data_IF_174310166781
#
_entry.id   IF_174310166781
#
_cell.length_a   1.000
_cell.length_b   1.000
_cell.length_c   1.000
_cell.angle_alpha   90.00
_cell.angle_beta   90.00
_cell.angle_gamma   90.00
#
_symmetry.space_group_name_H-M   'P 1'
#
loop_
_entity.id
_entity.type
_entity.pdbx_description
1 polymer ?
#
# COMPACT_ATOMS: atom_id res chain seq x y z
N UNK A 1 4.43 -16.35 -12.83
CA UNK A 1 3.79 -16.31 -11.67
C UNK A 1 3.37 -14.95 -12.15
N UNK A 2 1.54 -15.18 -12.42
CA UNK A 2 0.91 -13.70 -12.90
C UNK A 2 0.79 -12.98 -11.68
N UNK A 3 1.44 -11.80 -11.47
CA UNK A 3 1.78 -10.87 -10.72
C UNK A 3 0.12 -9.90 -10.61
N UNK A 4 -1.17 -10.46 -10.85
CA UNK A 4 -1.92 -9.56 -11.46
C UNK A 4 -2.60 -8.58 -10.08
N UNK A 5 -2.01 -8.82 -8.68
CA UNK A 5 -2.91 -8.37 -7.38
C UNK A 5 -1.50 -7.87 -6.87
N UNK A 6 -0.54 -7.59 -7.68
CA UNK A 6 1.14 -7.30 -6.50
C UNK A 6 1.19 -6.09 -5.93
N UNK A 7 0.86 -4.85 -6.79
CA UNK A 7 0.64 -3.59 -6.65
C UNK A 7 0.21 -3.45 -5.39
N UNK A 8 -1.60 -3.71 -6.17
CA UNK A 8 -2.52 -3.70 -4.84
C UNK A 8 -1.84 -4.01 -3.74
N UNK A 9 -1.44 -5.00 -3.18
CA UNK A 9 -0.87 -5.98 -2.25
C UNK A 9 -0.43 -4.72 -1.63
N UNK A 10 1.08 -4.40 -2.40
CA UNK A 10 2.17 -3.56 -1.79
C UNK A 10 1.21 -2.38 -1.09
N UNK A 11 -0.03 -1.23 -1.82
CA UNK A 11 -0.15 -0.32 -1.17
C UNK A 11 -1.04 -0.43 -0.08
N UNK A 12 -1.73 -1.33 -0.46
CA UNK A 12 -2.75 -2.06 1.16
C UNK A 12 -2.76 -2.87 2.22
N UNK A 13 -1.15 -3.38 1.79
CA UNK A 13 -0.13 -4.23 2.95
C UNK A 13 -0.35 -3.37 4.39
N UNK A 14 -0.28 -1.98 4.61
CA UNK A 14 -0.30 -1.38 6.09
C UNK A 14 -1.70 -1.40 6.73
N UNK A 15 -3.08 -1.57 5.85
CA UNK A 15 -4.23 -1.46 6.13
C UNK A 15 -4.54 -2.86 7.66
N UNK A 16 -4.06 -4.28 7.05
CA UNK A 16 -3.74 -4.70 7.91
C UNK A 16 -3.23 -4.68 9.51
N UNK A 17 -2.30 -3.53 9.26
CA UNK A 17 -1.79 -2.70 10.73
C UNK A 17 -3.02 -2.18 11.45
N UNK A 18 -3.72 -1.22 10.61
CA UNK A 18 -4.25 -0.03 11.25
C UNK A 18 -5.85 -1.05 11.65
N UNK A 19 -6.33 -2.63 10.80
CA UNK A 19 -7.48 -2.95 11.61
C UNK A 19 -6.41 -3.50 12.85
N UNK A 20 -5.32 -4.57 12.57
CA UNK A 20 -5.27 -5.04 13.98
C UNK A 20 -4.87 -3.85 15.29
N UNK A 21 -4.22 -2.62 14.81
CA UNK A 21 -4.04 -1.73 15.81
C UNK A 21 -5.69 -1.09 16.29
N UNK A 22 -6.72 -1.12 15.28
CA UNK A 22 -7.74 -0.94 15.52
C UNK A 22 -8.97 -1.65 16.73
N UNK A 23 -8.52 -3.16 17.22
CA UNK A 23 -9.13 -4.23 17.65
C UNK A 23 -8.53 -4.02 18.89
N UNK A 24 -6.97 -3.52 19.05
CA UNK A 24 -6.68 -3.48 20.16
C UNK A 24 -7.10 -2.53 21.42
N UNK A 25 -6.68 -2.45 22.90
CA UNK A 25 -7.12 -2.01 23.90
C UNK A 25 -5.93 -0.54 23.94
N UNK A 26 -6.43 0.69 24.05
CA UNK A 26 -5.59 1.82 24.39
C UNK A 26 -4.55 1.26 25.42
N UNK A 27 -4.59 0.69 26.24
CA UNK A 27 -3.73 0.41 27.36
C UNK A 27 -2.42 -0.25 27.05
N UNK A 28 -2.56 -0.97 25.91
CA UNK A 28 -1.51 -1.60 25.99
C UNK A 28 -0.26 -0.61 24.84
N UNK A 29 0.24 0.37 25.39
CA UNK A 29 1.13 1.10 24.53
C UNK A 29 2.47 -0.31 23.55
N UNK A 30 3.21 -0.79 24.37
CA UNK A 30 4.10 -1.59 23.72
C UNK A 30 3.95 -2.01 22.44
N UNK A 31 2.42 -3.20 22.66
CA UNK A 31 1.92 -4.05 21.99
C UNK A 31 1.34 -2.81 20.12
N UNK A 32 0.82 -1.77 20.63
CA UNK A 32 0.73 -0.71 19.48
C UNK A 32 1.78 -0.41 18.82
N UNK A 33 3.14 0.53 19.37
CA UNK A 33 3.81 0.90 18.65
C UNK A 33 4.36 -0.45 18.13
N UNK A 34 4.76 -1.69 18.58
CA UNK A 34 5.50 -3.00 17.91
C UNK A 34 4.70 -3.20 16.55
N UNK A 35 3.40 -3.65 16.73
CA UNK A 35 2.44 -3.47 15.97
C UNK A 35 2.47 -2.50 14.83
N UNK A 36 2.40 -1.59 14.48
CA UNK A 36 2.55 -0.18 14.12
C UNK A 36 3.63 0.06 13.06
N UNK A 37 4.63 -0.54 13.61
CA UNK A 37 6.06 -0.58 12.80
C UNK A 37 5.95 -2.26 11.92
N UNK A 38 5.79 -2.88 12.59
CA UNK A 38 4.96 -4.39 12.42
C UNK A 38 4.58 -4.73 10.73
N UNK A 39 3.61 -3.39 10.64
CA UNK A 39 2.61 -3.36 9.55
C UNK A 39 3.32 -2.42 8.63
N UNK A 40 4.47 -1.97 8.78
CA UNK A 40 5.28 -1.12 7.86
C UNK A 40 6.06 -2.11 7.11
N UNK A 41 6.57 -3.35 7.56
CA UNK A 41 7.68 -4.29 7.26
C UNK A 41 6.82 -5.10 6.07
N UNK A 42 5.96 -5.42 5.72
CA UNK A 42 4.75 -6.12 4.49
C UNK A 42 5.36 -5.30 3.36
N UNK A 43 4.75 -3.97 3.34
CA UNK A 43 4.97 -3.03 2.51
C UNK A 43 6.65 -2.84 1.47
N UNK A 44 7.82 -2.64 2.47
CA UNK A 44 8.94 -2.72 2.75
C UNK A 44 9.76 -4.15 1.96
N UNK A 45 9.16 -5.34 2.46
CA UNK A 45 9.58 -6.38 1.75
C UNK A 45 9.08 -6.66 0.52
N UNK A 46 7.53 -6.20 0.38
CA UNK A 46 7.14 -6.06 -1.07
C UNK A 46 7.56 -5.35 -2.69
N UNK A 47 8.53 -4.15 -1.73
CA UNK A 47 8.81 -2.74 -2.34
C UNK A 47 10.17 -3.92 -2.78
N UNK A 48 11.24 -4.16 -2.32
CA UNK A 48 12.31 -5.00 -2.14
C UNK A 48 11.86 -6.01 -3.21
N UNK A 49 11.30 -7.01 -3.18
CA UNK A 49 10.88 -7.79 -3.98
C UNK A 49 10.57 -7.48 -5.48
N UNK A 50 10.16 -6.67 -5.20
CA UNK A 50 9.93 -6.07 -7.19
C UNK A 50 11.08 -5.16 -7.52
N UNK A 51 11.54 -4.58 -6.61
CA UNK A 51 13.51 -4.14 -6.93
C UNK A 51 14.37 -5.22 -7.37
N UNK A 52 14.49 -6.26 -6.42
CA UNK A 52 15.65 -6.94 -7.22
C UNK A 52 14.96 -8.38 -8.09
N UNK A 53 13.68 -8.54 -8.38
CA UNK A 53 13.43 -8.76 -9.52
C UNK A 53 13.24 -7.76 -11.17
N UNK A 54 13.40 -6.76 -10.20
CA UNK A 54 13.53 -5.96 -11.82
C UNK A 54 15.23 -6.20 -12.05
N UNK A 55 16.00 -5.95 -11.31
CA UNK A 55 17.11 -6.23 -11.76
C UNK A 55 17.55 -7.72 -12.01
N UNK A 56 16.83 -8.06 -11.24
CA UNK A 56 17.19 -9.75 -12.45
C UNK A 56 16.58 -9.78 -13.78
N UNK A 57 16.02 -9.02 -14.24
CA UNK A 57 15.74 -9.14 -15.83
C UNK A 57 13.92 -9.24 -15.77
N UNK A 58 13.44 -8.89 -14.78
CA UNK A 58 11.55 -9.17 -14.97
C UNK A 58 11.24 -7.67 -15.44
N UNK A 59 10.54 -8.10 -16.51
CA UNK A 59 9.95 -6.40 -17.16
C UNK A 59 8.63 -6.09 -15.86
N UNK A 60 8.81 -4.54 -15.58
CA UNK A 60 7.75 -3.68 -14.56
C UNK A 60 6.68 -3.73 -14.97
N UNK A 61 6.07 -4.43 -16.14
CA UNK A 61 4.86 -4.14 -16.82
C UNK A 61 4.35 -5.78 -16.33
N UNK A 62 5.07 -6.76 -16.12
CA UNK A 62 4.91 -7.89 -15.62
C UNK A 62 4.04 -7.06 -14.08
N UNK A 63 3.87 -6.49 -13.39
CA UNK A 63 3.47 -5.93 -11.91
C UNK A 63 2.61 -4.93 -12.26
N UNK A 64 2.46 -4.59 -13.42
CA UNK A 64 1.20 -3.59 -13.31
C UNK A 64 -0.02 -4.69 -14.13
N UNK A 65 -0.86 -3.84 -12.86
CA UNK A 65 -2.32 -4.33 -12.97
C UNK A 65 -3.50 -3.33 -13.39
N UNK A 66 -4.26 -3.40 -14.04
CA UNK A 66 -5.59 -3.39 -14.77
C UNK A 66 -6.98 -4.11 -15.12
N UNK A 67 -8.00 -3.25 -13.63
CA UNK A 67 -9.17 -3.94 -13.17
C UNK A 67 -10.34 -2.75 -13.77
N UNK A 68 -11.48 -3.89 -14.41
CA UNK A 68 -12.31 -2.98 -14.76
C UNK A 68 -13.06 -2.39 -13.30
N UNK A 69 -12.97 -0.79 -13.12
CA UNK A 69 -13.88 -0.88 -11.41
C UNK A 69 -15.32 -0.41 -11.71
N UNK A 70 -15.84 0.65 -12.73
CA UNK A 70 -16.81 1.03 -12.51
C UNK A 70 -16.96 1.14 -13.92
N UNK A 71 -18.50 1.11 -14.47
CA UNK A 71 -19.05 1.12 -15.75
C UNK A 71 -19.95 2.32 -15.81
N UNK A 72 -20.48 3.25 -16.60
CA UNK A 72 -21.43 4.19 -16.77
C UNK A 72 -21.50 4.21 -17.78
N UNK A 73 -23.11 3.69 -18.47
CA UNK A 73 -23.91 3.98 -19.67
C UNK A 73 -25.09 3.46 -19.96
N UNK A 74 -25.47 3.18 -20.40
CA UNK A 74 -27.32 3.63 -20.72
C UNK A 74 -28.18 1.94 -20.31
N UNK A 75 -29.29 2.87 -20.15
CA UNK A 75 -30.46 1.27 -19.32
C UNK A 75 -31.03 0.67 -20.89
N UNK A 76 -30.98 1.52 -22.55
CA UNK A 76 -31.29 1.27 -23.59
C UNK A 76 -30.62 0.84 -24.48
N UNK A 77 -30.87 0.02 -25.32
CA UNK A 77 -29.89 -1.18 -26.03
C UNK A 77 -29.61 -0.03 -27.43
N UNK A 78 -29.68 1.15 -27.53
CA UNK A 78 -29.53 1.47 -28.96
C UNK A 78 -28.29 3.05 -28.88
N UNK A 79 -28.05 3.50 -27.74
CA UNK A 79 -26.74 4.13 -27.10
C UNK A 79 -26.22 3.69 -26.29
N UNK A 80 -25.40 2.31 -26.24
CA UNK A 80 -24.40 2.11 -25.24
C UNK A 80 -22.84 2.60 -25.62
N UNK A 81 -22.82 3.67 -25.60
CA UNK A 81 -21.54 3.73 -25.20
C UNK A 81 -20.97 3.58 -23.62
N UNK A 82 -21.04 2.56 -23.72
CA UNK A 82 -19.89 2.33 -21.81
C UNK A 82 -18.61 2.77 -21.69
N UNK A 83 -19.16 3.93 -20.72
CA UNK A 83 -17.57 4.54 -19.89
C UNK A 83 -17.32 3.85 -19.29
N UNK A 84 -15.99 2.95 -19.33
CA UNK A 84 -15.43 2.40 -18.20
C UNK A 84 -14.43 2.80 -17.62
N UNK A 85 -14.53 3.02 -16.30
CA UNK A 85 -13.78 4.12 -15.63
C UNK A 85 -12.67 2.14 -14.96
N UNK A 86 -11.22 2.64 -15.30
CA UNK A 86 -10.17 1.47 -15.11
C UNK A 86 -9.65 1.45 -13.85
N UNK A 87 -9.49 1.11 -13.21
CA UNK A 87 -8.36 1.22 -11.92
C UNK A 87 -7.26 0.71 -12.62
N UNK A 88 -6.13 0.95 -12.95
CA UNK A 88 -5.04 0.77 -13.55
C UNK A 88 -3.56 1.34 -12.41
N UNK A 89 -2.32 0.37 -12.16
CA UNK A 89 -1.92 0.38 -11.41
C UNK A 89 -0.35 0.20 -11.88
N UNK A 90 0.41 1.11 -12.46
CA UNK A 90 1.84 0.66 -13.39
C UNK A 90 2.84 1.10 -12.49
N UNK A 91 3.63 0.77 -12.78
CA UNK A 91 5.38 0.46 -12.28
C UNK A 91 5.89 1.23 -13.50
N UNK A 92 6.72 2.12 -13.26
CA UNK A 92 8.46 1.93 -14.06
C UNK A 92 9.79 2.33 -13.28
N UNK A 93 10.78 2.30 -14.16
CA UNK A 93 11.96 2.04 -13.68
C UNK A 93 11.73 3.47 -12.14
N UNK A 94 11.12 4.98 -12.23
CA UNK A 94 11.78 5.87 -11.50
C UNK A 94 10.66 5.81 -10.42
N UNK A 95 9.09 5.19 -10.47
CA UNK A 95 8.21 5.16 -9.34
C UNK A 95 8.50 3.87 -8.50
N UNK A 96 9.27 2.79 -9.07
CA UNK A 96 9.84 1.30 -7.63
C UNK A 96 10.89 2.44 -7.06
N UNK A 97 11.56 3.40 -7.58
CA UNK A 97 12.79 3.68 -6.69
C UNK A 97 12.28 4.58 -5.52
N UNK A 98 11.03 5.49 -6.18
CA UNK A 98 10.05 6.02 -5.28
C UNK A 98 8.96 5.44 -4.14
N UNK A 99 9.19 3.92 -4.80
CA UNK A 99 8.13 3.20 -4.12
C UNK A 99 9.05 2.63 -2.61
N UNK A 100 10.34 2.48 -3.21
CA UNK A 100 11.11 1.69 -2.04
C UNK A 100 12.40 2.94 -0.95
N UNK A 101 11.98 4.07 -1.98
CA UNK A 101 12.29 4.93 -0.80
C UNK A 101 11.38 5.45 0.45
N UNK A 102 9.98 5.25 -0.33
CA UNK A 102 8.92 5.75 0.82
C UNK A 102 8.59 4.70 1.94
N UNK A 103 8.91 3.33 1.38
CA UNK A 103 8.60 2.13 2.49
C UNK A 103 10.03 2.20 3.42
N UNK A 104 10.74 2.29 2.93
CA UNK A 104 12.06 2.67 3.63
C UNK A 104 11.98 3.70 4.81
N UNK A 105 11.55 4.68 4.51
CA UNK A 105 11.62 6.20 5.13
C UNK A 105 10.48 5.46 6.35
N UNK A 106 9.15 5.25 5.67
CA UNK A 106 8.26 5.01 6.44
C UNK A 106 8.33 4.08 7.46
N UNK A 107 9.14 3.04 7.58
CA UNK A 107 9.66 2.14 8.44
C UNK A 107 10.28 2.57 9.12
N UNK A 108 11.41 3.78 9.17
CA UNK A 108 12.64 4.31 10.02
C UNK A 108 11.57 5.27 10.80
N UNK A 109 10.59 5.94 9.86
CA UNK A 109 9.71 6.90 10.69
C UNK A 109 9.27 5.93 11.78
N UNK A 110 8.59 5.29 11.23
CA UNK A 110 7.77 3.99 12.45
C UNK A 110 8.77 3.96 13.26
N UNK A 111 9.77 3.01 13.46
CA UNK A 111 10.67 2.96 14.70
C UNK A 111 11.14 4.12 15.47
N UNK A 112 11.08 5.35 14.67
CA UNK A 112 11.72 6.78 15.64
C UNK A 112 10.55 6.77 16.44
N UNK A 113 9.44 7.06 15.79
CA UNK A 113 8.23 7.07 16.65
C UNK A 113 7.84 6.50 17.70
N UNK A 114 8.29 5.07 18.65
CA UNK A 114 8.42 4.61 19.56
C UNK A 114 8.67 6.02 21.03
N UNK A 115 9.26 7.49 20.36
CA UNK A 115 9.42 8.44 21.45
C UNK A 115 7.90 8.92 21.63
N UNK A 116 7.52 8.46 21.03
CA UNK A 116 5.41 9.23 20.87
C UNK A 116 4.82 9.09 22.29
N UNK A 117 4.51 10.15 22.82
CA UNK A 117 3.88 9.97 24.60
C UNK A 117 2.06 10.31 24.76
N UNK A 118 2.04 10.63 23.65
CA UNK A 118 0.29 10.93 23.26
C UNK A 118 -0.18 10.39 22.29
N UNK A 119 -1.48 9.55 22.31
CA UNK A 119 -2.56 9.28 21.61
C UNK A 119 -1.33 8.51 20.60
N UNK A 120 -0.81 7.57 20.81
CA UNK A 120 -0.13 6.26 20.07
C UNK A 120 -0.70 5.65 18.97
N UNK A 121 -2.19 5.16 19.59
CA UNK A 121 -3.16 4.79 18.45
C UNK A 121 -3.72 5.60 17.56
N UNK A 122 -3.86 7.01 17.88
CA UNK A 122 -4.69 7.60 16.62
C UNK A 122 -3.22 8.05 15.78
N UNK A 123 -1.84 7.89 16.22
CA UNK A 123 -0.87 8.36 15.51
C UNK A 123 -0.29 7.04 14.61
N UNK A 124 -0.22 6.12 14.95
CA UNK A 124 -0.25 4.54 14.17
C UNK A 124 -1.18 4.69 12.98
N UNK A 125 -2.32 4.88 13.62
CA UNK A 125 -3.65 4.55 12.55
C UNK A 125 -3.51 5.32 11.40
N UNK A 126 -3.24 6.55 11.29
CA UNK A 126 -2.66 8.04 10.85
C UNK A 126 -1.65 7.83 9.83
N UNK A 127 -0.42 7.26 10.65
CA UNK A 127 0.59 6.64 9.88
C UNK A 127 0.72 5.88 9.01
N UNK A 128 0.05 4.97 9.22
CA UNK A 128 -0.58 3.52 8.25
C UNK A 128 -1.18 3.74 7.23
N UNK A 129 -2.45 4.93 7.35
CA UNK A 129 -3.03 5.39 6.32
C UNK A 129 -2.21 6.66 5.14
N UNK A 130 -1.66 6.95 5.95
CA UNK A 130 -0.53 7.87 4.90
C UNK A 130 0.27 6.94 4.12
N UNK A 131 0.74 6.25 4.70
CA UNK A 131 1.74 5.03 4.04
C UNK A 131 0.83 4.38 2.68
N UNK A 132 -0.57 4.20 2.99
CA UNK A 132 -1.39 3.49 1.81
C UNK A 132 -1.63 4.42 1.00
N UNK A 133 -1.83 6.40 1.55
CA UNK A 133 -1.97 7.36 0.68
C UNK A 133 -0.46 7.59 -0.27
N UNK A 134 0.11 7.59 0.20
CA UNK A 134 1.67 7.76 -0.74
C UNK A 134 2.03 6.60 -1.40
N UNK A 135 1.82 5.21 -1.46
CA UNK A 135 1.99 4.04 -2.04
C UNK A 135 1.09 4.16 -3.12
N UNK A 136 0.08 4.49 -2.98
CA UNK A 136 -1.44 4.70 -4.21
C UNK A 136 -1.32 5.92 -5.21
N UNK A 137 -0.11 6.78 -5.66
CA UNK A 137 0.05 7.38 -6.34
C UNK A 137 0.59 7.08 -7.38
#
# INVERSE_FOLDING_TARGET
MDFNYFLTLLVFSPLLGILMVSFMPKVNESGIKWLGFLATLPSLLLALIAYFSYRGGTDLASFSEKLRWIQFGGVNAEQAQLFSVNYELGIDGFSLVMIVLTTVIATLAALASFHIKKEWKGYYMLFLLLEIGMLGV
#
